data_IF_012892547892
#
_entry.id   IF_012892547892
#
_cell.length_a   1.000
_cell.length_b   1.000
_cell.length_c   1.000
_cell.angle_alpha   90.00
_cell.angle_beta   90.00
_cell.angle_gamma   90.00
#
_symmetry.space_group_name_H-M   'P 1'
#
loop_
_entity.id
_entity.type
_entity.pdbx_description
1 polymer ?
#
# COMPACT_ATOMS: atom_id res chain seq x y z
N UNK A 1 -17.33 -3.13 1.55
CA UNK A 1 -17.72 -3.44 0.07
C UNK A 1 -19.02 -2.73 0.10
N UNK A 2 -19.26 -2.58 -1.13
CA UNK A 2 -20.51 -1.62 -1.69
C UNK A 2 -21.86 -2.34 -1.67
N UNK A 3 -21.44 -3.44 -1.68
CA UNK A 3 -23.01 -4.83 -1.25
C UNK A 3 -22.32 -6.37 -0.90
N UNK A 4 -23.41 -7.06 -0.76
CA UNK A 4 -23.02 -8.11 -0.61
C UNK A 4 -21.94 -9.06 -1.27
N UNK A 5 -21.84 -8.68 -2.38
CA UNK A 5 -21.22 -9.58 -3.34
C UNK A 5 -20.04 -8.58 -4.42
N UNK A 6 -20.43 -7.19 -3.76
CA UNK A 6 -19.30 -6.40 -4.07
C UNK A 6 -17.93 -5.61 -3.49
N UNK A 7 -17.09 -5.42 -3.56
CA UNK A 7 -16.22 -4.64 -3.14
C UNK A 7 -16.21 -2.76 -3.58
N UNK A 8 -16.38 -1.71 -2.35
CA UNK A 8 -16.22 -0.48 -2.47
C UNK A 8 -15.04 0.03 -3.52
N UNK A 9 -15.71 0.27 -5.00
CA UNK A 9 -14.62 0.76 -5.71
C UNK A 9 -14.19 2.40 -5.13
N UNK A 10 -13.01 2.65 -4.64
CA UNK A 10 -13.05 3.78 -4.30
C UNK A 10 -12.08 4.47 -6.14
N UNK A 11 -12.42 5.43 -6.06
CA UNK A 11 -11.62 6.59 -7.02
C UNK A 11 -10.97 7.92 -6.48
N UNK A 12 -9.78 7.58 -6.49
CA UNK A 12 -9.42 8.84 -5.69
C UNK A 12 -8.38 9.96 -5.86
N UNK A 13 -8.29 10.23 -7.72
CA UNK A 13 -7.89 10.79 -8.02
C UNK A 13 -8.60 12.33 -8.02
N UNK A 14 -8.15 13.32 -7.75
CA UNK A 14 -8.45 14.87 -7.36
C UNK A 14 -9.73 14.79 -6.08
N UNK A 15 -8.87 14.07 -5.23
CA UNK A 15 -10.21 13.91 -4.00
C UNK A 15 -8.93 13.24 -3.12
N UNK A 16 -9.12 13.75 -1.78
CA UNK A 16 -8.78 12.99 -0.20
C UNK A 16 -9.35 11.80 0.47
N UNK A 17 -8.87 10.87 0.90
CA UNK A 17 -9.39 9.95 1.71
C UNK A 17 -8.51 10.20 3.11
N UNK A 18 -9.60 10.30 4.07
CA UNK A 18 -9.43 10.46 5.32
C UNK A 18 -10.21 9.34 6.31
N UNK A 19 -9.50 9.27 6.87
CA UNK A 19 -9.52 7.92 8.36
C UNK A 19 -9.11 8.55 9.64
N UNK A 20 -9.74 8.18 10.82
CA UNK A 20 -9.27 8.36 11.90
C UNK A 20 -8.72 7.05 12.51
N UNK A 21 -7.53 6.98 13.34
CA UNK A 21 -6.74 5.72 13.50
C UNK A 21 -6.09 5.85 15.18
N UNK A 22 -6.48 4.47 15.83
CA UNK A 22 -5.52 4.41 17.49
C UNK A 22 -4.77 3.32 16.96
N UNK A 23 -3.18 3.94 16.75
CA UNK A 23 -2.26 2.96 17.17
C UNK A 23 -1.59 3.11 18.29
N UNK A 24 -1.95 2.99 19.51
CA UNK A 24 -1.28 3.27 20.87
C UNK A 24 -1.30 2.04 21.35
N UNK A 25 -2.04 0.84 21.14
CA UNK A 25 -1.52 -0.75 21.19
C UNK A 25 -0.59 -1.23 20.17
N UNK A 26 -0.55 -0.93 19.21
CA UNK A 26 0.77 -1.34 18.12
C UNK A 26 1.75 -1.06 18.27
N UNK A 27 3.14 -2.12 19.34
CA UNK A 27 4.32 -2.59 19.26
C UNK A 27 4.98 -2.28 18.25
N UNK A 28 6.70 -1.79 18.18
CA UNK A 28 7.64 -2.80 17.62
C UNK A 28 7.13 -3.89 16.91
N UNK A 29 7.01 -3.99 15.89
CA UNK A 29 7.16 -5.68 15.42
C UNK A 29 5.82 -5.79 14.85
N UNK A 30 5.03 -5.13 14.49
CA UNK A 30 3.31 -5.28 14.27
C UNK A 30 3.38 -4.26 13.30
N UNK A 31 2.65 -4.43 12.06
CA UNK A 31 1.63 -3.61 11.33
C UNK A 31 0.14 -3.05 10.97
N UNK A 32 0.08 -1.93 11.01
CA UNK A 32 -1.68 -2.08 10.94
C UNK A 32 -1.80 -1.71 9.84
N UNK A 33 -1.77 -1.94 8.70
CA UNK A 33 -2.22 -1.45 7.33
C UNK A 33 -3.53 -1.25 7.17
N UNK A 34 -3.71 -0.05 6.17
CA UNK A 34 -4.65 0.59 5.18
C UNK A 34 -4.38 0.82 4.11
N UNK A 35 -4.51 0.44 3.02
CA UNK A 35 -4.08 0.29 1.48
C UNK A 35 -4.94 0.34 0.75
N UNK A 36 -5.21 0.63 -0.71
CA UNK A 36 -5.64 0.07 -1.10
C UNK A 36 -5.01 -0.46 -2.50
N UNK A 37 -5.67 -1.64 -2.84
CA UNK A 37 -5.14 -2.64 -4.43
C UNK A 37 -6.02 -2.62 -5.25
N UNK A 38 -5.61 -2.56 -6.27
CA UNK A 38 -6.26 -2.70 -7.79
C UNK A 38 -7.43 -3.91 -8.27
N UNK A 39 -7.86 -4.48 -6.88
CA UNK A 39 -8.85 -5.83 -7.26
C UNK A 39 -9.94 -5.75 -8.01
N UNK A 40 -10.18 -6.63 -8.25
CA UNK A 40 -11.41 -6.54 -9.45
C UNK A 40 -12.99 -6.01 -8.34
N UNK A 41 -14.13 -5.81 -9.12
CA UNK A 41 -15.14 -5.07 -7.72
C UNK A 41 -15.96 -6.66 -7.55
N UNK A 42 -15.84 -7.84 -8.08
CA UNK A 42 -16.36 -9.05 -7.65
C UNK A 42 -15.73 -9.48 -7.30
N UNK A 43 -14.29 -9.46 -6.93
CA UNK A 43 -13.18 -10.44 -6.55
C UNK A 43 -13.02 -11.65 -7.66
N UNK A 44 -13.14 -11.27 -8.98
CA UNK A 44 -12.84 -11.95 -10.02
C UNK A 44 -13.85 -13.26 -10.31
N UNK A 45 -15.10 -13.09 -9.46
CA UNK A 45 -16.15 -13.99 -10.11
C UNK A 45 -16.51 -14.29 -11.55
N UNK A 46 -17.05 -13.21 -12.32
CA UNK A 46 -17.34 -12.35 -13.46
C UNK A 46 -15.76 -13.06 -14.33
N UNK A 47 -14.65 -12.87 -14.25
CA UNK A 47 -13.47 -13.38 -15.29
C UNK A 47 -12.77 -14.59 -15.24
N UNK A 48 -13.13 -15.54 -13.77
CA UNK A 48 -12.68 -16.93 -13.73
C UNK A 48 -13.99 -17.58 -13.58
N UNK A 49 -14.69 -18.58 -14.66
CA UNK A 49 -15.86 -19.21 -14.54
C UNK A 49 -15.70 -20.14 -13.22
N UNK A 50 -14.50 -20.67 -13.13
CA UNK A 50 -14.42 -21.67 -11.77
C UNK A 50 -14.19 -20.76 -10.16
N UNK A 51 -14.23 -19.33 -10.29
CA UNK A 51 -14.52 -19.13 -8.81
C UNK A 51 -15.98 -18.81 -8.79
N UNK A 52 -16.81 -19.61 -7.93
CA UNK A 52 -18.15 -19.17 -7.48
C UNK A 52 -18.14 -18.60 -6.19
N UNK A 53 -17.10 -18.29 -5.49
CA UNK A 53 -17.18 -17.88 -4.31
C UNK A 53 -17.23 -16.05 -4.24
N UNK A 54 -16.23 -15.22 -5.26
CA UNK A 54 -16.20 -14.06 -5.57
C UNK A 54 -16.29 -13.12 -4.23
N UNK A 55 -16.28 -12.15 -4.49
CA UNK A 55 -16.16 -11.00 -3.27
C UNK A 55 -17.19 -10.73 -2.03
N UNK A 56 -17.74 -11.71 -2.25
CA UNK A 56 -18.70 -12.05 -0.81
C UNK A 56 -17.68 -12.63 0.09
N UNK A 57 -16.79 -13.94 -0.19
CA UNK A 57 -15.65 -14.70 0.01
C UNK A 57 -14.58 -14.04 0.35
N UNK A 58 -14.34 -13.20 0.24
CA UNK A 58 -12.64 -12.16 0.31
C UNK A 58 -11.65 -12.70 -0.92
N UNK A 59 -12.65 -13.21 -2.00
CA UNK A 59 -11.27 -13.81 -2.94
C UNK A 59 -10.49 -12.34 -4.29
N UNK A 60 -9.65 -13.00 -5.28
CA UNK A 60 -8.91 -11.55 -5.80
C UNK A 60 -8.25 -11.01 -5.47
N UNK A 61 -7.96 -11.16 -4.26
CA UNK A 61 -6.16 -10.23 -3.89
C UNK A 61 -5.82 -10.25 -4.43
N UNK A 62 -5.09 -9.01 -4.75
CA UNK A 62 -3.53 -8.74 -5.30
C UNK A 62 -2.54 -7.67 -4.65
N UNK A 63 -1.76 -7.48 -5.18
CA UNK A 63 -0.66 -6.58 -4.48
C UNK A 63 0.55 -5.98 -5.51
N UNK A 64 1.41 -5.19 -4.98
CA UNK A 64 2.61 -4.69 -5.60
C UNK A 64 3.62 -5.87 -5.44
N UNK A 65 3.69 -6.69 -4.13
CA UNK A 65 4.68 -7.87 -3.58
C UNK A 65 4.20 -8.68 -4.69
N UNK A 66 3.59 -9.23 -5.64
CA UNK A 66 2.92 -10.09 -6.37
C UNK A 66 3.11 -10.99 -5.16
N UNK A 67 2.43 -11.63 -4.50
CA UNK A 67 2.09 -12.74 -3.27
C UNK A 67 1.54 -13.77 -3.81
N UNK A 68 2.82 -15.14 -3.57
CA UNK A 68 2.99 -16.33 -4.12
C UNK A 68 2.15 -17.38 -2.80
N UNK A 69 1.73 -16.99 -1.60
CA UNK A 69 1.03 -17.70 -0.65
C UNK A 69 -0.19 -17.62 -0.95
N UNK A 70 -1.09 -16.94 -1.26
CA UNK A 70 -2.60 -16.44 -2.12
C UNK A 70 -3.14 -18.25 -2.79
N UNK A 71 -3.87 -18.95 -1.96
CA UNK A 71 -4.03 -20.52 -1.70
C UNK A 71 -5.12 -20.40 -3.18
N UNK A 72 -5.45 -19.67 -3.44
CA UNK A 72 -6.62 -18.94 -5.14
C UNK A 72 -6.65 -18.32 -5.36
N UNK A 73 -6.17 -18.53 -6.83
CA UNK A 73 -5.56 -17.40 -7.91
C UNK A 73 -6.28 -17.63 -8.91
N UNK A 74 -7.17 -16.84 -9.94
CA UNK A 74 -7.34 -16.98 -11.36
C UNK A 74 -8.99 -18.02 -10.98
N UNK A 75 -9.09 -18.52 -9.53
CA UNK A 75 -10.25 -19.26 -9.33
C UNK A 75 -9.74 -21.02 -10.05
N UNK A 76 -8.70 -20.89 -9.51
CA UNK A 76 -7.51 -22.42 -9.68
C UNK A 76 -6.89 -22.28 -8.28
N UNK A 77 -6.51 -23.04 -7.93
CA UNK A 77 -5.53 -23.51 -6.20
C UNK A 77 -4.33 -23.79 -6.87
N UNK A 78 -3.40 -22.96 -6.22
CA UNK A 78 -2.45 -22.33 -6.03
C UNK A 78 -1.53 -23.22 -5.19
N UNK A 79 -2.35 -24.73 -5.27
CA UNK A 79 -1.05 -25.93 -4.59
C UNK A 79 -0.18 -26.79 -5.54
N UNK A 80 0.43 -26.09 -6.38
CA UNK A 80 1.18 -26.73 -7.70
C UNK A 80 2.39 -25.91 -7.20
N UNK A 81 3.44 -26.69 -6.90
CA UNK A 81 4.83 -26.32 -6.56
C UNK A 81 4.81 -25.96 -5.29
N UNK A 82 3.74 -26.08 -4.08
CA UNK A 82 3.83 -25.50 -3.11
C UNK A 82 5.07 -25.76 -2.06
N UNK A 83 5.65 -24.75 -1.52
CA UNK A 83 6.50 -24.97 -0.53
C UNK A 83 5.84 -24.82 1.08
N UNK A 84 6.07 -24.91 1.88
CA UNK A 84 5.60 -24.50 3.06
C UNK A 84 6.71 -23.42 3.29
N UNK A 85 6.51 -22.75 4.14
CA UNK A 85 7.32 -21.42 4.59
C UNK A 85 7.98 -21.83 6.15
N UNK A 86 9.28 -21.78 6.39
CA UNK A 86 10.16 -22.22 7.16
C UNK A 86 10.18 -21.55 8.50
N UNK A 87 9.47 -20.37 8.44
CA UNK A 87 9.33 -19.37 9.57
C UNK A 87 7.58 -18.83 10.28
N UNK A 88 6.69 -19.89 9.16
CA UNK A 88 5.43 -18.80 9.26
C UNK A 88 4.56 -20.44 8.98
N UNK A 89 4.10 -21.26 10.21
CA UNK A 89 3.41 -22.49 10.66
C UNK A 89 2.16 -22.28 8.93
N UNK A 90 1.82 -21.14 8.99
CA UNK A 90 0.32 -20.88 8.19
C UNK A 90 0.61 -20.61 7.19
N UNK A 91 1.59 -20.39 6.39
CA UNK A 91 2.48 -19.72 5.61
C UNK A 91 3.49 -20.86 4.51
N UNK A 92 3.08 -20.62 3.36
CA UNK A 92 4.20 -21.21 2.01
C UNK A 92 3.76 -20.51 0.82
N UNK A 93 4.26 -21.38 -0.50
CA UNK A 93 4.17 -20.64 -1.74
C UNK A 93 3.74 -21.46 -2.57
N UNK A 94 2.99 -21.12 -4.00
CA UNK A 94 2.23 -22.00 -4.99
C UNK A 94 3.40 -21.66 -5.99
N UNK A 95 3.35 -21.85 -7.43
CA UNK A 95 4.08 -21.25 -8.44
C UNK A 95 3.49 -20.16 -8.92
N UNK A 96 1.95 -19.81 -8.22
CA UNK A 96 1.58 -18.33 -9.04
C UNK A 96 1.76 -17.44 -8.10
N UNK A 97 2.05 -16.03 -8.20
CA UNK A 97 1.96 -15.22 -7.66
C UNK A 97 0.26 -14.16 -8.56
N UNK A 98 -0.01 -13.39 -7.32
CA UNK A 98 -1.20 -12.35 -7.79
C UNK A 98 -0.53 -10.58 -7.79
N UNK A 99 -0.37 -9.75 -8.68
CA UNK A 99 0.02 -9.28 -9.16
C UNK A 99 -1.09 -7.58 -8.70
N UNK A 100 -1.00 -6.68 -8.80
CA UNK A 100 -1.80 -5.58 -9.23
C UNK A 100 -1.05 -4.12 -8.34
N UNK A 101 -1.23 -2.94 -8.99
CA UNK A 101 -1.08 -1.34 -8.20
C UNK A 101 -1.31 -1.81 -7.15
N UNK A 102 -0.98 -0.74 -6.19
CA UNK A 102 -0.74 -0.75 -4.96
C UNK A 102 -0.58 0.59 -4.42
N UNK A 103 -1.26 1.44 -3.40
CA UNK A 103 -1.30 2.44 -2.74
C UNK A 103 -1.38 1.89 -0.94
N UNK A 104 -0.14 2.30 -1.14
CA UNK A 104 -0.01 2.36 1.03
C UNK A 104 -0.70 3.44 2.02
N UNK A 105 -1.89 3.60 1.81
CA UNK A 105 -2.29 5.12 2.47
C UNK A 105 -1.33 5.01 4.20
N UNK A 106 -1.59 3.99 4.21
CA UNK A 106 -1.12 3.72 5.94
C UNK A 106 -0.69 1.95 6.25
N UNK A 107 1.13 2.68 6.74
CA UNK A 107 1.46 0.96 7.47
C UNK A 107 2.14 1.55 8.49
N UNK A 108 1.59 1.18 9.61
CA UNK A 108 2.17 1.60 10.90
C UNK A 108 2.33 1.14 11.92
N UNK A 109 2.83 1.22 13.08
CA UNK A 109 2.95 1.28 14.61
C UNK A 109 2.76 2.42 15.37
N UNK A 110 3.25 2.70 16.58
CA UNK A 110 3.15 3.60 17.50
C UNK A 110 4.15 4.43 17.44
N UNK A 111 5.62 3.47 16.72
CA UNK A 111 6.70 4.02 16.92
C UNK A 111 6.95 5.11 15.66
N UNK A 112 6.21 4.31 14.31
CA UNK A 112 7.26 5.06 12.84
C UNK A 112 5.35 4.36 12.30
N UNK A 113 5.67 5.24 10.79
CA UNK A 113 4.76 5.19 9.79
C UNK A 113 5.03 5.88 8.20
N UNK A 114 4.85 4.90 7.65
CA UNK A 114 4.87 4.93 6.17
C UNK A 114 3.53 5.16 5.11
N UNK A 115 4.05 5.86 3.98
CA UNK A 115 3.31 5.68 2.96
C UNK A 115 4.02 5.67 1.64
N UNK A 116 3.82 4.84 0.67
CA UNK A 116 3.98 4.31 -0.37
C UNK A 116 2.82 4.02 -1.68
N UNK A 117 3.21 4.85 -3.00
CA UNK A 117 2.74 3.94 -3.73
C UNK A 117 3.52 3.18 -4.61
N UNK A 118 2.89 2.32 -5.24
CA UNK A 118 3.30 1.24 -5.57
C UNK A 118 3.06 0.87 -7.43
N UNK A 119 3.70 1.21 -8.02
CA UNK A 119 3.15 0.83 -9.22
C UNK A 119 3.84 0.03 -9.91
N UNK A 120 2.91 -1.03 -11.00
CA UNK A 120 3.02 -1.83 -11.75
C UNK A 120 2.97 -1.97 -13.32
N UNK A 121 3.90 -2.55 -14.15
CA UNK A 121 3.29 -2.32 -15.57
C UNK A 121 2.57 -3.08 -15.92
N UNK A 122 1.32 -3.65 -15.32
CA UNK A 122 0.21 -4.34 -16.02
C UNK A 122 -1.15 -3.64 -15.01
N UNK A 123 -1.83 -3.50 -15.85
CA UNK A 123 -2.90 -3.06 -14.94
C UNK A 123 -4.44 -4.02 -14.62
N UNK A 124 -4.66 -3.62 -13.70
CA UNK A 124 -5.43 -4.31 -12.84
C UNK A 124 -4.79 -5.87 -12.20
N UNK A 125 -5.85 -6.79 -11.44
CA UNK A 125 -5.42 -7.97 -11.04
C UNK A 125 -4.05 -8.55 -12.25
N UNK A 126 -3.56 -9.05 -12.35
CA UNK A 126 -2.38 -10.27 -12.91
C UNK A 126 -1.90 -11.42 -11.99
N UNK A 127 -1.70 -12.58 -13.05
CA UNK A 127 -1.40 -13.89 -12.27
C UNK A 127 0.36 -14.02 -12.82
N UNK A 128 0.94 -14.03 -12.00
CA UNK A 128 2.51 -14.05 -12.78
C UNK A 128 3.09 -15.66 -12.43
N UNK A 129 4.05 -15.94 -12.59
CA UNK A 129 5.39 -16.90 -12.77
C UNK A 129 6.49 -16.63 -12.57
N UNK A 130 7.36 -17.29 -11.70
CA UNK A 130 9.08 -17.01 -12.11
C UNK A 130 9.46 -15.50 -11.74
N UNK A 131 10.04 -15.13 -12.14
CA UNK A 131 10.88 -13.96 -12.01
C UNK A 131 9.74 -12.79 -12.40
N UNK A 132 8.46 -12.69 -12.89
CA UNK A 132 7.49 -11.91 -12.40
C UNK A 132 7.11 -11.55 -11.13
N UNK A 133 7.09 -12.62 -10.62
CA UNK A 133 6.12 -12.46 -9.31
C UNK A 133 7.40 -11.69 -7.96
N UNK A 134 8.23 -11.14 -8.41
CA UNK A 134 9.63 -10.28 -7.81
C UNK A 134 9.77 -11.32 -6.44
N UNK A 135 10.39 -12.71 -7.29
CA UNK A 135 10.92 -13.80 -5.77
C UNK A 135 11.84 -13.18 -5.60
N UNK A 136 12.39 -13.88 -4.05
CA UNK A 136 13.35 -13.09 -3.10
C UNK A 136 14.61 -13.08 -4.31
N UNK A 137 14.66 -13.59 -4.92
CA UNK A 137 16.30 -13.76 -5.28
C UNK A 137 15.86 -12.93 -6.85
N UNK A 138 14.65 -12.37 -7.45
CA UNK A 138 14.80 -11.34 -8.27
C UNK A 138 13.71 -10.41 -8.28
N UNK A 139 13.91 -9.98 -6.83
CA UNK A 139 12.80 -9.09 -6.27
C UNK A 139 12.09 -7.17 -7.65
N UNK A 140 13.27 -7.49 -8.36
CA UNK A 140 13.20 -5.95 -9.03
C UNK A 140 13.10 -6.32 -10.74
N UNK A 141 12.91 -7.73 -11.22
CA UNK A 141 12.98 -8.39 -12.22
C UNK A 141 11.50 -8.49 -12.85
N UNK A 142 10.23 -8.49 -11.80
CA UNK A 142 8.69 -8.91 -12.04
C UNK A 142 8.21 -7.45 -12.54
N UNK A 143 6.75 -7.76 -12.47
CA UNK A 143 5.79 -6.76 -13.11
C UNK A 143 5.76 -5.61 -12.12
N UNK A 144 6.33 -5.67 -11.06
CA UNK A 144 5.15 -4.43 -9.88
C UNK A 144 7.08 -3.64 -8.65
N UNK A 145 6.70 -2.53 -8.75
CA UNK A 145 7.53 -2.13 -8.15
C UNK A 145 7.43 -2.75 -6.44
N UNK A 146 8.47 -3.50 -6.32
CA UNK A 146 8.32 -4.16 -4.32
C UNK A 146 8.73 -3.17 -3.52
N UNK A 147 9.22 -2.01 -3.76
CA UNK A 147 9.93 -1.18 -2.66
C UNK A 147 9.00 0.10 -2.79
N UNK A 148 8.52 0.72 -4.07
CA UNK A 148 7.47 1.94 -3.31
C UNK A 148 8.62 3.10 -3.60
N UNK A 149 7.74 4.81 -3.56
CA UNK A 149 7.94 5.60 -3.13
C UNK A 149 7.70 6.40 -1.67
N UNK A 150 8.13 5.65 -0.68
CA UNK A 150 7.99 5.61 0.65
C UNK A 150 8.20 7.40 1.21
N UNK A 151 7.65 7.30 1.95
CA UNK A 151 7.75 8.81 3.10
C UNK A 151 7.53 8.17 4.13
N UNK A 152 8.26 7.86 4.62
CA UNK A 152 8.34 7.67 6.60
C UNK A 152 9.00 9.23 7.21
N UNK A 153 8.72 9.78 7.93
CA UNK A 153 9.31 11.64 8.71
C UNK A 153 10.33 11.15 9.38
N UNK A 154 10.98 9.47 9.88
CA UNK A 154 12.01 9.46 10.73
C UNK A 154 13.20 8.99 9.68
N UNK A 155 13.04 8.19 9.06
CA UNK A 155 13.30 7.82 7.69
C UNK A 155 14.08 8.76 7.36
N UNK A 156 13.41 9.77 6.72
CA UNK A 156 13.22 11.36 5.55
C UNK A 156 14.00 12.40 6.91
N UNK A 157 14.38 12.31 8.49
CA UNK A 157 15.25 12.86 9.30
C UNK A 157 14.85 13.49 9.88
N UNK A 158 13.37 13.37 10.21
CA UNK A 158 12.40 13.82 11.40
C UNK A 158 11.76 13.08 12.52
N UNK A 159 12.60 12.67 13.33
CA UNK A 159 12.87 11.82 14.51
C UNK A 159 11.85 13.09 15.22
N UNK A 160 11.32 13.66 15.43
CA UNK A 160 10.90 14.24 16.49
C UNK A 160 9.23 14.70 15.82
N UNK A 161 9.17 13.90 14.85
CA UNK A 161 7.56 14.01 14.10
C UNK A 161 6.71 13.28 14.34
N UNK A 162 6.68 11.97 14.24
CA UNK A 162 5.91 10.91 14.56
C UNK A 162 6.06 9.78 16.12
N UNK A 163 5.75 9.40 16.69
CA UNK A 163 5.28 8.39 17.62
C UNK A 163 4.61 9.30 19.45
N UNK A 164 5.13 8.26 20.23
CA UNK A 164 4.50 8.27 21.48
C UNK A 164 5.24 10.09 22.49
N UNK A 165 3.96 10.32 22.46
CA UNK A 165 4.25 12.49 22.85
C UNK A 165 5.01 13.28 21.93
N UNK A 166 4.99 12.79 20.43
CA UNK A 166 5.68 13.84 19.46
C UNK A 166 4.84 14.50 19.28
N UNK A 167 5.07 15.64 17.96
CA UNK A 167 4.43 16.32 16.98
C UNK A 167 2.81 15.52 16.60
N UNK A 168 3.04 14.52 16.18
CA UNK A 168 1.80 13.29 15.93
C UNK A 168 1.80 12.51 16.99
N UNK A 169 1.28 12.78 18.06
CA UNK A 169 1.34 11.89 19.40
C UNK A 169 0.54 10.64 19.32
N UNK A 170 1.23 9.31 18.96
CA UNK A 170 0.72 8.15 19.05
C UNK A 170 -0.01 7.43 19.97
N UNK A 171 -0.03 7.66 21.37
CA UNK A 171 -0.73 7.71 22.76
C UNK A 171 -2.28 7.80 22.74
N UNK A 172 -2.83 8.68 21.47
CA UNK A 172 -4.04 8.77 21.10
C UNK A 172 -4.25 8.68 19.93
N UNK A 173 -5.63 8.59 19.72
CA UNK A 173 -6.48 9.09 18.22
C UNK A 173 -5.78 10.04 17.48
N UNK A 174 -6.22 10.09 15.83
CA UNK A 174 -5.87 11.06 15.26
C UNK A 174 -6.56 10.56 13.83
N UNK A 175 -6.58 11.96 12.98
CA UNK A 175 -6.88 11.74 11.89
C UNK A 175 -5.74 11.65 11.03
N UNK A 176 -6.29 11.21 10.10
CA UNK A 176 -4.76 10.80 8.57
C UNK A 176 -5.67 11.61 7.64
N UNK A 177 -5.36 11.98 6.33
CA UNK A 177 -5.58 12.52 5.54
C UNK A 177 -4.18 12.58 4.41
N UNK A 178 -4.87 12.03 3.20
CA UNK A 178 -4.48 11.73 2.13
C UNK A 178 -4.83 12.01 0.72
N UNK A 179 -4.45 13.12 0.00
CA UNK A 179 -4.80 14.13 -0.54
C UNK A 179 -4.02 13.38 -1.98
N UNK A 180 -4.77 12.83 -3.04
CA UNK A 180 -3.97 12.74 -4.41
C UNK A 180 -4.43 13.77 -5.66
N UNK A 181 -3.35 14.58 -5.41
CA UNK A 181 -3.22 15.77 -6.26
C UNK A 181 -3.65 15.76 -7.87
N UNK A 182 -4.40 16.58 -9.13
CA UNK A 182 -4.07 16.03 -10.11
C UNK A 182 -3.52 16.95 -10.97
N UNK A 183 -2.56 17.15 -12.19
CA UNK A 183 -1.80 18.15 -12.67
C UNK A 183 -2.52 19.00 -12.84
N UNK A 184 -4.07 19.23 -13.20
CA UNK A 184 -4.95 19.71 -13.84
C UNK A 184 -6.25 20.14 -13.12
N UNK A 185 -6.45 19.40 -11.55
CA UNK A 185 -7.33 19.58 -10.63
C UNK A 185 -8.65 19.28 -10.85
N UNK A 186 -8.25 17.93 -11.88
CA UNK A 186 -9.44 16.80 -12.36
C UNK A 186 -9.12 16.09 -11.77
N UNK A 187 -10.50 15.29 -11.71
CA UNK A 187 -10.36 13.46 -11.33
C UNK A 187 -10.14 12.65 -12.41
N UNK A 188 -9.91 13.22 -13.74
CA UNK A 188 -9.20 12.70 -14.93
C UNK A 188 -7.88 13.33 -15.26
N UNK A 189 -7.58 13.97 -14.69
CA UNK A 189 -5.84 14.28 -14.85
C UNK A 189 -4.56 13.21 -14.58
N UNK A 190 -3.77 13.59 -14.47
CA UNK A 190 -2.54 13.01 -13.98
C UNK A 190 -2.34 12.95 -12.87
N UNK A 191 -2.02 12.18 -11.74
CA UNK A 191 -1.62 11.78 -10.55
C UNK A 191 -0.35 12.79 -10.25
N UNK A 192 0.31 13.80 -9.77
CA UNK A 192 0.84 14.83 -9.65
C UNK A 192 2.12 14.45 -8.37
N UNK A 193 0.89 14.58 -7.34
CA UNK A 193 1.41 14.96 -5.65
C UNK A 193 0.66 14.28 -5.03
N UNK A 194 1.70 12.92 -4.55
CA UNK A 194 0.84 12.69 -2.81
C UNK A 194 0.60 13.17 -1.73
N UNK A 195 0.18 14.31 -0.65
CA UNK A 195 0.27 14.80 0.46
C UNK A 195 -0.36 14.17 1.47
N UNK A 196 -0.06 14.68 2.75
CA UNK A 196 -0.17 13.97 3.99
C UNK A 196 -0.51 15.38 5.11
N UNK A 197 -1.60 15.06 5.90
CA UNK A 197 -1.94 15.99 6.91
C UNK A 197 -2.67 15.21 7.79
N UNK A 198 -2.27 15.66 8.85
CA UNK A 198 -2.85 15.03 10.00
C UNK A 198 -3.84 16.36 11.18
N UNK A 199 -4.90 15.48 11.71
CA UNK A 199 -5.70 16.43 12.80
C UNK A 199 -5.30 15.67 13.88
N UNK A 200 -5.66 16.09 15.52
CA UNK A 200 -5.44 15.72 16.66
C UNK A 200 -5.16 16.84 17.20
N UNK A 201 -6.42 16.70 18.61
CA UNK A 201 -6.81 17.31 19.21
C UNK A 201 -7.28 18.92 18.94
N UNK A 202 -7.99 18.45 18.12
CA UNK A 202 -8.51 20.04 17.02
C UNK A 202 -7.58 20.54 15.73
N UNK A 203 -6.41 20.52 15.88
CA UNK A 203 -5.46 21.16 15.34
C UNK A 203 -5.08 20.53 13.60
N UNK A 204 -4.62 20.64 12.58
CA UNK A 204 -4.74 20.34 11.66
C UNK A 204 -2.68 20.43 11.81
N UNK A 205 -2.28 19.47 11.42
CA UNK A 205 -0.76 18.97 11.30
C UNK A 205 -0.13 18.96 10.11
N UNK A 206 1.01 19.78 9.03
CA UNK A 206 1.26 19.23 8.28
C UNK A 206 2.31 17.93 8.21
N UNK A 207 2.44 17.53 6.77
CA UNK A 207 3.18 16.50 6.82
C UNK A 207 5.43 17.18 7.25
N UNK A 208 5.60 16.44 8.12
CA UNK A 208 7.35 16.64 8.41
C UNK A 208 8.11 16.77 7.13
N UNK A 209 8.83 17.77 7.06
CA UNK A 209 9.83 18.00 6.12
C UNK A 209 10.86 16.41 6.21
N UNK A 210 11.49 16.67 4.45
CA UNK A 210 12.91 15.93 4.40
C UNK A 210 13.91 16.75 5.11
N UNK A 211 14.93 15.89 6.39
CA UNK A 211 15.63 16.67 6.68
C UNK A 211 16.81 15.79 6.68
N UNK A 212 17.01 15.55 5.55
CA UNK A 212 18.43 14.60 4.74
C UNK A 212 19.53 15.01 4.09
N UNK A 213 20.53 15.00 4.03
CA UNK A 213 21.61 15.98 3.65
C UNK A 213 21.06 15.66 2.02
N UNK A 214 21.81 16.45 1.37
CA UNK A 214 21.73 16.39 -0.19
C UNK A 214 20.31 15.59 -0.96
N UNK A 215 19.16 15.63 0.12
CA UNK A 215 17.40 15.96 -0.67
C UNK A 215 17.31 17.32 -0.52
N UNK A 216 16.36 18.02 -1.01
CA UNK A 216 15.41 19.39 -1.05
C UNK A 216 14.38 18.90 0.04
N UNK A 217 13.89 19.91 0.96
CA UNK A 217 12.86 19.61 1.96
C UNK A 217 11.32 19.49 1.38
N UNK A 218 11.36 18.67 0.81
CA UNK A 218 9.76 17.97 0.49
C UNK A 218 9.26 17.62 1.68
N UNK A 219 7.91 17.41 1.59
CA UNK A 219 6.61 16.97 2.57
C UNK A 219 5.57 16.45 1.99
N UNK A 220 6.09 15.75 0.62
CA UNK A 220 4.92 15.24 -0.07
C UNK A 220 5.57 14.25 -1.34
N UNK A 221 5.03 13.39 -1.36
CA UNK A 221 5.16 12.59 -2.89
C UNK A 221 4.97 13.54 -3.91
N UNK A 222 6.12 12.96 -4.66
CA UNK A 222 6.27 13.82 -6.22
C UNK A 222 7.29 13.10 -6.87
N UNK A 223 7.43 13.17 -8.39
CA UNK A 223 8.24 12.26 -9.05
C UNK A 223 9.95 13.26 -8.69
N UNK A 224 9.51 14.11 -8.79
CA UNK A 224 10.96 14.84 -8.09
C UNK A 224 11.21 14.39 -6.72
N UNK A 225 11.01 14.41 -5.93
CA UNK A 225 10.97 13.71 -4.36
C UNK A 225 11.70 12.03 -4.48
N UNK A 226 10.93 11.25 -5.55
CA UNK A 226 10.87 10.11 -5.29
C UNK A 226 12.46 10.01 -6.34
N UNK A 227 12.74 10.66 -7.45
CA UNK A 227 13.67 10.98 -7.99
C UNK A 227 14.92 10.90 -6.79
N UNK A 228 14.88 11.84 -5.99
CA UNK A 228 15.80 12.18 -4.83
C UNK A 228 15.80 11.87 -4.10
N UNK A 229 15.20 11.00 -3.80
CA UNK A 229 15.39 9.82 -2.60
C UNK A 229 15.74 8.51 -2.70
N UNK A 230 15.31 7.97 -4.01
CA UNK A 230 16.27 6.67 -4.97
C UNK A 230 17.60 6.76 -5.33
N UNK A 231 17.83 8.32 -5.50
CA UNK A 231 19.41 8.90 -6.11
C UNK A 231 20.42 8.81 -4.41
N UNK A 232 19.98 8.74 -3.34
CA UNK A 232 20.71 8.92 -2.01
C UNK A 232 21.26 7.31 -1.87
#
# INVERSE_FOLDING_TARGET
MASEDRYEMVKLLNREFTFDVDVSNLPCGLNGALYFSEMEADGGLSRFSSNKAGAKYGTGYCDSQCPKDIKWINGESNSVGWTASATDPNGGSGNFGTCCNEMDIWEANSISTAFTPHPCTVQGQYRCTGAECNTPTERYNGVCDPDGCDFNSYRLGDTGFYGPGKTVDTTKKFTVVTQFISDNGSANGRLKEIRRIYVQDGRVIQNSKVNVPGISAYDSISEEFCTAQKSQ
#
